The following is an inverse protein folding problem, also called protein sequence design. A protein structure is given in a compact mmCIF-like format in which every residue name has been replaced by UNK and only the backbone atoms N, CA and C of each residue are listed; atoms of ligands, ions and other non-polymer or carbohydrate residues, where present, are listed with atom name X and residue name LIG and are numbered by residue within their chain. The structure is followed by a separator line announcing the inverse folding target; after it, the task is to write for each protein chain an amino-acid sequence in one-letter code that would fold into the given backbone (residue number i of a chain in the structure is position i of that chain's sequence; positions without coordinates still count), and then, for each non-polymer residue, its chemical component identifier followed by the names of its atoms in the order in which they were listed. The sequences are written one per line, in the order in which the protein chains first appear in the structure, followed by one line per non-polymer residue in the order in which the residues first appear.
data_IF_852518965141
#
_entry.id   IF_852518965141
#
_cell.length_a   1.000
_cell.length_b   1.000
_cell.length_c   1.000
_cell.angle_alpha   90.00
_cell.angle_beta   90.00
_cell.angle_gamma   90.00
#
_symmetry.space_group_name_H-M   'P 1'
#
loop_
_entity.id
_entity.type
_entity.pdbx_description
1 polymer ?
#
# COMPACT_ATOMS: atom_id res chain seq x y z
N UNK A 1 -8.21 28.41 -10.78
CA UNK A 1 -8.46 27.30 -11.21
C UNK A 1 -7.65 26.20 -11.31
N UNK A 2 -7.58 25.28 -9.73
CA UNK A 2 -6.85 24.57 -9.91
C UNK A 2 -7.37 22.94 -10.26
N UNK A 3 -6.52 22.59 -10.58
CA UNK A 3 -6.74 21.20 -11.58
C UNK A 3 -6.94 20.06 -10.64
N UNK A 4 -8.18 19.69 -10.10
CA UNK A 4 -9.02 18.81 -10.03
C UNK A 4 -7.82 17.08 -10.37
N UNK A 5 -7.06 16.95 -10.08
CA UNK A 5 -6.52 15.87 -10.43
C UNK A 5 -7.01 14.50 -9.83
N UNK A 6 -8.26 14.31 -10.82
CA UNK A 6 -9.30 12.31 -10.14
C UNK A 6 -8.47 11.92 -10.86
N UNK A 7 -7.51 10.91 -10.03
CA UNK A 7 -7.12 9.53 -10.03
C UNK A 7 -8.57 8.86 -9.64
N UNK A 8 -9.20 7.85 -10.60
CA UNK A 8 -10.06 6.71 -10.59
C UNK A 8 -9.60 6.57 -9.65
N UNK A 9 -9.74 5.90 -8.50
CA UNK A 9 -9.30 4.80 -7.19
C UNK A 9 -9.01 3.54 -8.41
N UNK A 10 -7.39 3.32 -7.65
CA UNK A 10 -6.59 2.31 -8.77
C UNK A 10 -7.19 1.09 -8.51
N UNK A 11 -7.95 0.05 -9.99
CA UNK A 11 -8.42 -1.22 -9.32
C UNK A 11 -6.99 -1.78 -8.76
N UNK A 12 -7.64 -2.62 -7.92
CA UNK A 12 -6.42 -3.42 -6.95
C UNK A 12 -5.34 -2.87 -6.63
N UNK A 13 -4.76 -3.27 -5.60
CA UNK A 13 -3.19 -3.31 -5.25
C UNK A 13 -2.07 -3.32 -5.27
N UNK A 14 -2.04 -4.06 -6.90
CA UNK A 14 -1.24 -4.74 -7.86
C UNK A 14 -1.15 -3.59 -8.72
N UNK A 15 -2.21 -2.56 -9.03
CA UNK A 15 -1.77 -1.83 -10.42
C UNK A 15 -1.09 -0.47 -9.22
N UNK A 16 -1.19 -0.17 -8.32
CA UNK A 16 -1.06 0.64 -7.93
C UNK A 16 1.17 0.85 -7.20
N UNK A 17 1.25 -0.83 -7.28
CA UNK A 17 2.81 -1.14 -7.34
C UNK A 17 2.88 -1.31 -8.95
N UNK A 18 2.07 -1.64 -9.63
CA UNK A 18 2.91 -1.17 -11.01
C UNK A 18 3.03 -0.18 -11.40
N UNK A 19 2.30 0.84 -10.90
CA UNK A 19 2.38 2.34 -11.08
C UNK A 19 3.86 2.98 -10.86
N UNK A 20 4.52 2.38 -9.78
CA UNK A 20 5.58 3.08 -9.11
C UNK A 20 6.69 1.24 -8.75
N UNK A 21 7.51 1.05 -10.02
CA UNK A 21 8.31 0.16 -9.82
C UNK A 21 9.63 0.48 -9.07
N UNK A 22 9.66 1.63 -9.83
CA UNK A 22 11.37 1.92 -8.85
C UNK A 22 11.33 2.18 -7.39
N UNK A 23 10.28 2.71 -6.43
CA UNK A 23 9.57 2.42 -5.60
C UNK A 23 9.75 1.07 -4.57
N UNK A 24 9.46 0.29 -5.54
CA UNK A 24 9.17 -1.03 -4.91
C UNK A 24 10.72 -1.69 -5.18
N UNK A 25 11.52 -1.31 -6.35
CA UNK A 25 13.08 -1.70 -6.47
C UNK A 25 14.31 -0.93 -4.83
N UNK A 26 13.40 -0.16 -4.63
CA UNK A 26 14.34 0.90 -3.19
C UNK A 26 13.96 -0.34 -2.54
N UNK A 27 12.97 -0.57 -2.41
CA UNK A 27 12.04 -1.14 -0.96
C UNK A 27 11.30 -2.57 -0.92
N UNK A 28 12.76 -3.62 -1.72
CA UNK A 28 12.42 -5.00 -1.63
C UNK A 28 11.47 -5.63 -0.90
N UNK A 29 11.81 -5.38 0.40
CA UNK A 29 10.91 -6.15 1.57
C UNK A 29 9.25 -5.40 1.68
N UNK A 30 9.18 -4.59 1.06
CA UNK A 30 7.75 -3.78 1.66
C UNK A 30 7.11 -4.20 -0.32
N UNK A 31 7.71 -4.48 -1.41
CA UNK A 31 6.95 -5.13 -2.53
C UNK A 31 6.91 -6.68 -2.33
N UNK A 32 8.21 -7.30 -1.26
CA UNK A 32 7.69 -8.57 -1.56
C UNK A 32 6.43 -8.70 -0.33
N UNK A 33 6.24 -8.07 0.60
CA UNK A 33 5.25 -8.30 1.48
C UNK A 33 3.68 -7.66 0.41
N UNK A 34 4.37 -6.88 -0.39
CA UNK A 34 2.41 -6.58 -0.93
C UNK A 34 2.76 -7.71 -2.42
N UNK A 35 3.55 -8.18 -2.73
CA UNK A 35 2.80 -9.49 -3.72
C UNK A 35 2.50 -10.70 -3.36
N UNK A 36 3.65 -10.85 -1.70
CA UNK A 36 2.97 -12.13 -1.18
C UNK A 36 2.14 -12.09 -0.08
N UNK A 37 2.18 -11.49 0.92
CA UNK A 37 1.18 -11.13 2.04
C UNK A 37 0.27 -9.66 1.73
N UNK A 38 -0.01 -9.13 0.89
CA UNK A 38 -0.59 -7.81 1.33
C UNK A 38 -1.98 -8.73 1.80
N UNK A 39 -2.67 -9.39 1.90
CA UNK A 39 -4.09 -10.03 2.26
C UNK A 39 -4.01 -9.85 3.79
N UNK A 40 -3.04 -10.18 4.70
CA UNK A 40 -2.81 -10.25 6.32
C UNK A 40 -2.56 -8.56 6.37
N UNK A 41 -2.47 -7.66 5.75
CA UNK A 41 -2.48 -6.30 5.99
C UNK A 41 -4.18 -5.64 6.25
N UNK A 42 -4.52 -6.31 6.09
CA UNK A 42 -6.70 -6.18 6.85
C UNK A 42 -6.35 -6.07 7.68
N UNK A 43 -5.45 -7.00 8.54
CA UNK A 43 -5.47 -7.42 9.89
C UNK A 43 -4.46 -7.29 11.07
N UNK A 44 -3.97 -6.15 10.16
CA UNK A 44 -2.64 -5.86 11.32
C UNK A 44 -2.77 -4.17 10.93
N UNK A 45 -1.68 -4.05 12.10
CA UNK A 45 -1.96 -2.80 12.47
C UNK A 45 -0.38 -2.13 11.32
N UNK A 46 -0.05 -0.41 11.42
CA UNK A 46 1.04 -0.18 11.30
C UNK A 46 1.94 -0.41 11.57
N UNK A 47 1.94 -0.53 12.86
CA UNK A 47 3.20 -1.38 13.79
C UNK A 47 3.73 -2.40 13.16
N UNK A 48 2.44 -3.21 13.12
CA UNK A 48 2.57 -4.90 12.60
C UNK A 48 3.51 -5.35 11.08
N UNK A 49 2.79 -4.18 10.14
CA UNK A 49 3.36 -4.26 9.26
C UNK A 49 4.78 -3.78 9.02
N UNK A 50 4.59 -2.54 9.82
CA UNK A 50 5.99 -2.29 9.72
C UNK A 50 7.09 -3.23 10.15
N UNK A 51 7.34 -3.94 10.96
CA UNK A 51 7.75 -5.00 11.62
C UNK A 51 7.85 -6.38 10.38
N UNK A 52 6.99 -6.36 9.77
CA UNK A 52 6.92 -7.23 9.29
C UNK A 52 8.04 -6.91 7.65
N UNK A 53 7.87 -5.71 7.38
CA UNK A 53 8.90 -5.28 6.69
C UNK A 53 9.87 -4.59 7.10
N UNK A 54 10.58 -4.88 8.11
CA UNK A 54 11.66 -4.24 8.54
C UNK A 54 11.78 -2.78 8.37
N UNK A 55 10.66 -1.97 8.13
CA UNK A 55 10.51 -0.74 8.05
C UNK A 55 10.11 0.62 8.87
N UNK A 56 10.67 1.13 9.35
CA UNK A 56 9.78 2.57 10.85
C UNK A 56 8.63 2.62 9.81
N UNK A 57 7.54 2.62 10.91
CA UNK A 57 6.24 3.04 10.23
C UNK A 57 5.95 4.29 9.86
N UNK A 58 6.42 5.53 10.35
CA UNK A 58 6.39 6.62 9.31
C UNK A 58 7.05 6.34 8.22
N UNK A 59 7.85 5.57 7.43
CA UNK A 59 8.71 5.44 6.30
C UNK A 59 7.91 4.64 5.74
N UNK A 60 6.86 3.53 6.53
CA UNK A 60 6.10 2.56 5.60
C UNK A 60 4.46 3.36 4.75
N UNK A 61 4.39 4.60 6.42
CA UNK A 61 3.00 5.50 5.98
C UNK A 61 3.46 6.50 4.67
N UNK A 62 4.87 6.94 4.59
CA UNK A 62 5.27 7.93 3.15
C UNK A 62 5.11 7.22 2.25
N UNK A 63 5.50 5.72 2.28
CA UNK A 63 5.69 5.08 0.56
C UNK A 63 4.22 4.36 0.38
N UNK A 64 3.75 4.26 1.36
CA UNK A 64 1.79 4.12 1.10
C UNK A 64 1.08 5.15 0.48
N UNK A 65 1.77 6.76 1.50
CA UNK A 65 1.51 7.89 0.48
C UNK A 65 1.21 7.82 -0.88
N UNK A 66 2.57 7.84 -1.25
CA UNK A 66 3.55 7.56 -2.66
C UNK A 66 2.77 6.91 -3.29
N UNK A 67 2.00 5.92 -2.80
CA UNK A 67 1.22 4.83 -3.78
C UNK A 67 -0.17 4.99 -4.24
N UNK A 68 -0.54 5.89 -3.19
CA UNK A 68 -1.96 6.45 -3.39
C UNK A 68 -2.90 6.56 -2.44
N UNK A 69 -2.14 5.83 -0.95
CA UNK A 69 -2.71 5.34 -0.12
C UNK A 69 -2.23 6.94 1.16
N UNK A 70 -2.99 7.55 1.49
CA UNK A 70 -2.49 8.67 2.64
C UNK A 70 -2.36 8.36 3.91
N UNK A 71 -2.98 7.27 4.24
CA UNK A 71 -2.63 6.63 5.70
C UNK A 71 -2.97 5.31 5.34
N UNK A 72 -2.18 4.73 6.45
CA UNK A 72 -2.35 2.97 6.65
C UNK A 72 -3.60 2.57 6.93
N UNK A 73 -4.87 3.55 7.19
CA UNK A 73 -6.19 3.19 7.55
C UNK A 73 -6.90 3.16 6.00
N UNK A 74 -6.33 4.03 5.21
CA UNK A 74 -6.46 4.43 3.72
C UNK A 74 -6.64 3.00 2.95
N UNK A 75 -5.29 2.16 2.92
CA UNK A 75 -4.83 1.44 2.55
C UNK A 75 -5.69 -0.26 3.25
N UNK A 76 -5.98 -0.28 4.28
CA UNK A 76 -6.53 -0.80 4.82
C UNK A 76 -7.77 -1.27 4.53
N UNK A 77 -8.34 -0.39 4.28
CA UNK A 77 -9.86 0.02 3.18
C UNK A 77 -10.14 -0.26 2.26
N UNK A 78 -9.17 0.05 1.60
CA UNK A 78 -8.77 -0.66 0.17
C UNK A 78 -8.41 -1.98 0.14
N UNK A 79 -7.71 -2.69 0.72
CA UNK A 79 -7.54 -3.91 0.97
C UNK A 79 -8.91 -4.85 1.17
N UNK A 80 -9.66 -4.40 2.34
CA UNK A 80 -10.57 -5.35 2.77
C UNK A 80 -11.41 -5.64 1.09
N UNK A 81 -11.94 -4.97 0.74
CA UNK A 81 -13.22 -5.22 -0.43
C UNK A 81 -12.14 -6.39 -1.25
N UNK A 82 -11.09 -6.47 -1.44
CA UNK A 82 -10.63 -7.30 -2.31
C UNK A 82 -10.15 -8.47 -1.76
N UNK A 83 -10.32 -8.85 -0.17
CA UNK A 83 -10.82 -9.55 0.26
C UNK A 83 -11.96 -10.95 0.20
N UNK A 84 -12.92 -10.26 -0.17
CA UNK A 84 -14.12 -10.25 -0.63
C UNK A 84 -14.56 -10.93 -1.58
N UNK A 85 -14.03 -10.61 -2.51
CA UNK A 85 -14.04 -10.65 -4.14
C UNK A 85 -13.19 -12.22 -4.44
N UNK A 86 -12.40 -12.45 -3.51
CA UNK A 86 -11.11 -13.67 -4.45
C UNK A 86 -12.03 -14.96 -3.25
#
# INVERSE_FOLDING_TARGET
MQVRSGRPAPPTLVAALASEPKLVAKHPALGEFLRSRWADAAFMTATGMAQATGLPATTLIRLLALLGFPSFRAFRDAVRPQLRSR
#
